data_IF_664868079102
#
_entry.id   IF_664868079102
#
_cell.length_a   1.000
_cell.length_b   1.000
_cell.length_c   1.000
_cell.angle_alpha   90.00
_cell.angle_beta   90.00
_cell.angle_gamma   90.00
#
_symmetry.space_group_name_H-M   'P 1'
#
loop_
_entity.id
_entity.type
_entity.pdbx_description
1 polymer ?
#
# COMPACT_ATOMS: atom_id res chain seq x y z
N UNK A 1 -13.44 -4.63 -14.07
CA UNK A 1 -11.89 -4.91 -13.67
C UNK A 1 -11.34 -5.50 -14.26
N UNK A 2 -9.58 -4.39 -14.36
CA UNK A 2 -8.48 -5.45 -15.15
C UNK A 2 -7.25 -5.08 -14.31
N UNK A 3 -6.54 -6.05 -14.31
CA UNK A 3 -5.48 -6.21 -13.21
C UNK A 3 -4.09 -7.10 -13.83
N UNK A 4 -2.75 -7.13 -13.39
CA UNK A 4 -2.21 -7.97 -13.41
C UNK A 4 -1.12 -8.51 -11.75
N UNK A 5 -0.97 -9.88 -12.02
CA UNK A 5 -0.48 -10.69 -10.94
C UNK A 5 1.25 -10.19 -11.52
N UNK A 6 1.48 -9.76 -10.12
CA UNK A 6 3.18 -8.81 -10.34
C UNK A 6 4.11 -10.32 -9.45
N UNK A 7 3.50 -10.83 -8.55
CA UNK A 7 4.34 -12.20 -7.79
C UNK A 7 3.34 -12.68 -7.60
N UNK A 8 3.98 -13.69 -6.97
CA UNK A 8 3.15 -14.58 -6.13
C UNK A 8 2.03 -14.25 -5.56
N UNK A 9 2.05 -13.21 -4.20
CA UNK A 9 1.52 -12.50 -3.27
C UNK A 9 0.80 -11.21 -3.25
N UNK A 10 0.95 -10.73 -4.42
CA UNK A 10 0.66 -9.62 -5.23
C UNK A 10 0.03 -9.31 -6.52
N UNK A 11 -0.85 -8.95 -6.29
CA UNK A 11 -1.81 -8.17 -7.83
C UNK A 11 -1.84 -6.93 -7.58
N UNK A 12 -1.74 -6.19 -8.97
CA UNK A 12 -2.35 -4.81 -8.94
C UNK A 12 -3.23 -4.85 -9.98
N UNK A 13 -4.24 -3.75 -9.69
CA UNK A 13 -5.51 -3.28 -10.75
C UNK A 13 -6.01 -2.31 -10.56
N UNK A 14 -7.25 -2.21 -11.28
CA UNK A 14 -8.48 -1.00 -11.60
C UNK A 14 -9.75 -1.79 -10.13
N UNK A 15 -10.23 -0.89 -10.01
CA UNK A 15 -11.24 -1.04 -9.28
C UNK A 15 -12.34 -2.14 -9.71
N UNK A 16 -12.57 -2.90 -8.17
CA UNK A 16 -13.91 -3.85 -8.57
C UNK A 16 -15.13 -2.80 -8.51
N UNK A 17 -15.96 -3.33 -9.54
CA UNK A 17 -16.84 -2.55 -9.72
C UNK A 17 -18.32 -2.85 -9.66
N UNK A 18 -18.51 -4.34 -9.18
CA UNK A 18 -19.28 -5.25 -8.32
C UNK A 18 -19.09 -6.47 -7.75
N UNK A 19 -20.16 -6.58 -6.81
CA UNK A 19 -19.33 -7.73 -6.38
C UNK A 19 -18.91 -9.13 -6.68
N UNK A 20 -19.28 -9.68 -7.95
CA UNK A 20 -19.13 -10.48 -8.54
C UNK A 20 -17.49 -10.48 -8.79
N UNK A 21 -16.77 -9.05 -8.83
CA UNK A 21 -15.53 -8.92 -8.83
C UNK A 21 -14.57 -9.39 -8.29
N UNK A 22 -15.51 -9.60 -6.70
CA UNK A 22 -14.95 -10.09 -5.51
C UNK A 22 -14.91 -11.68 -5.62
N UNK A 23 -15.81 -12.15 -5.86
CA UNK A 23 -15.97 -13.56 -6.26
C UNK A 23 -15.04 -14.06 -6.85
N UNK A 24 -14.36 -13.54 -8.26
CA UNK A 24 -14.03 -13.31 -9.45
C UNK A 24 -12.56 -13.34 -8.54
N UNK A 25 -12.37 -12.47 -7.50
CA UNK A 25 -10.65 -12.18 -6.77
C UNK A 25 -10.62 -13.84 -6.18
N UNK A 26 -11.44 -13.99 -5.41
CA UNK A 26 -11.18 -14.97 -4.80
C UNK A 26 -11.40 -16.56 -5.13
N UNK A 27 -12.03 -16.63 -6.16
CA UNK A 27 -11.74 -18.03 -6.97
C UNK A 27 -10.19 -18.35 -7.47
N UNK A 28 -10.83 -17.32 -8.60
CA UNK A 28 -9.44 -17.08 -9.17
C UNK A 28 -8.17 -16.84 -9.03
N UNK A 29 -8.32 -15.90 -8.30
CA UNK A 29 -6.48 -15.34 -7.44
C UNK A 29 -6.06 -15.72 -6.25
N UNK A 30 -6.78 -16.37 -5.80
CA UNK A 30 -6.90 -16.26 -4.12
C UNK A 30 -6.76 -15.20 -3.55
N UNK A 31 -7.59 -14.15 -3.71
CA UNK A 31 -7.26 -13.11 -3.05
C UNK A 31 -7.57 -13.13 -1.60
N UNK A 32 -6.84 -12.75 -0.50
CA UNK A 32 -7.84 -12.25 0.81
C UNK A 32 -7.88 -11.30 1.57
N UNK A 33 -7.29 -10.25 0.77
CA UNK A 33 -6.76 -9.32 1.27
C UNK A 33 -7.15 -8.30 0.02
N UNK A 34 -7.95 -6.81 0.19
CA UNK A 34 -7.85 -5.76 -1.05
C UNK A 34 -7.62 -4.43 -0.33
N UNK A 35 -6.54 -3.84 -0.88
CA UNK A 35 -6.27 -2.78 -0.60
C UNK A 35 -6.03 -1.77 -1.66
N UNK A 36 -7.73 -0.63 -1.15
CA UNK A 36 -8.39 0.19 -1.93
C UNK A 36 -7.59 1.88 -1.48
N UNK A 37 -7.01 2.22 -2.67
CA UNK A 37 -6.19 3.67 -2.17
C UNK A 37 -6.85 4.70 -2.48
N UNK A 38 -8.54 4.67 -3.12
CA UNK A 38 -9.57 5.61 -3.43
C UNK A 38 -9.95 6.85 -2.31
N UNK A 39 -10.23 8.12 -2.66
CA UNK A 39 -10.84 8.25 -1.77
C UNK A 39 -12.67 8.23 -1.85
N UNK A 40 -13.39 8.76 -1.14
CA UNK A 40 -14.84 8.77 -1.26
C UNK A 40 -14.88 8.95 -2.75
N UNK A 41 -14.88 10.62 -3.30
CA UNK A 41 -15.13 11.33 -4.35
C UNK A 41 -14.30 10.45 -5.88
N UNK A 42 -13.69 9.77 -5.53
CA UNK A 42 -13.42 8.46 -7.03
C UNK A 42 -14.76 7.74 -7.05
N UNK A 43 -14.74 7.02 -6.00
CA UNK A 43 -15.77 5.85 -5.68
C UNK A 43 -16.97 6.65 -6.32
N UNK A 44 -17.64 7.92 -5.56
CA UNK A 44 -18.84 8.50 -6.02
C UNK A 44 -18.93 8.37 -8.03
N UNK A 45 -17.50 9.43 -8.36
CA UNK A 45 -16.93 9.94 -9.24
C UNK A 45 -17.95 8.25 -10.23
N UNK A 46 -17.27 6.98 -9.94
CA UNK A 46 -17.58 6.41 -10.97
C UNK A 46 -18.71 5.57 -10.56
N UNK A 47 -19.53 5.98 -9.74
CA UNK A 47 -20.83 5.30 -9.11
C UNK A 47 -20.85 3.61 -8.72
N UNK A 48 -19.43 3.13 -7.97
CA UNK A 48 -19.68 2.70 -7.23
C UNK A 48 -20.26 2.27 -6.47
N UNK A 49 -21.52 1.14 -6.21
CA UNK A 49 -22.03 0.80 -5.68
C UNK A 49 -21.15 0.06 -4.01
N UNK A 50 -20.26 0.89 -3.13
CA UNK A 50 -18.84 0.56 -2.50
C UNK A 50 -19.44 -0.26 -1.63
N UNK A 51 -20.44 -0.05 -0.69
CA UNK A 51 -21.19 -0.61 0.43
C UNK A 51 -21.42 -2.14 0.12
N UNK A 52 -21.61 -2.68 -1.37
CA UNK A 52 -22.06 -3.92 -1.65
C UNK A 52 -20.60 -4.53 -1.87
N UNK A 53 -19.79 -4.09 -2.27
CA UNK A 53 -18.34 -4.38 -2.46
C UNK A 53 -17.70 -4.68 -1.15
N UNK A 54 -18.05 -4.41 -0.08
CA UNK A 54 -17.29 -4.40 1.10
C UNK A 54 -18.18 -5.71 1.50
N UNK A 55 -19.50 -5.37 2.14
CA UNK A 55 -20.45 -6.08 2.47
C UNK A 55 -19.83 -7.81 1.96
N UNK A 56 -19.32 -7.90 0.46
CA UNK A 56 -19.24 -9.12 -0.61
C UNK A 56 -17.78 -9.58 0.42
N UNK A 57 -16.60 -8.36 0.04
CA UNK A 57 -15.29 -8.97 0.62
C UNK A 57 -15.81 -9.66 2.35
N UNK A 58 -16.58 -9.07 3.13
CA UNK A 58 -17.02 -9.68 4.21
C UNK A 58 -17.38 -11.01 4.51
N UNK A 59 -18.78 -11.36 3.70
CA UNK A 59 -19.43 -12.38 3.20
C UNK A 59 -17.66 -13.70 3.04
N UNK A 60 -16.75 -13.15 1.97
CA UNK A 60 -16.30 -14.44 1.51
C UNK A 60 -14.67 -14.19 2.30
N UNK A 61 -14.81 -13.33 3.65
CA UNK A 61 -13.56 -13.53 4.49
C UNK A 61 -12.44 -12.99 4.20
N UNK A 62 -13.11 -11.77 2.86
CA UNK A 62 -11.39 -11.02 2.10
C UNK A 62 -11.60 -9.93 3.63
N UNK A 63 -10.07 -9.52 3.78
CA UNK A 63 -10.24 -8.20 4.37
C UNK A 63 -9.99 -7.16 3.81
N UNK A 64 -10.52 -5.99 3.65
CA UNK A 64 -10.98 -4.81 2.78
C UNK A 64 -9.90 -3.55 3.19
N UNK A 65 -8.80 -2.93 2.98
CA UNK A 65 -8.98 -2.27 3.87
C UNK A 65 -8.61 -0.90 2.66
N UNK A 66 -8.66 0.22 3.61
CA UNK A 66 -8.18 1.72 2.74
C UNK A 66 -7.45 2.18 3.02
N UNK A 67 -6.45 2.78 2.03
CA UNK A 67 -5.39 3.96 2.55
C UNK A 67 -5.74 4.92 1.77
N UNK A 68 -6.35 5.75 1.36
CA UNK A 68 -7.12 7.12 0.50
C UNK A 68 -5.88 8.02 0.17
N UNK A 69 -5.71 7.77 -1.10
CA UNK A 69 -4.52 9.27 -1.50
C UNK A 69 -5.55 9.72 -2.95
N UNK A 70 -4.90 11.03 -2.91
CA UNK A 70 -5.70 12.12 -3.89
C UNK A 70 -5.14 11.52 -5.35
N UNK A 71 -5.89 11.40 -6.49
CA UNK A 71 -5.38 11.38 -7.47
C UNK A 71 -4.70 12.34 -8.09
N UNK A 72 -3.43 12.41 -9.27
CA UNK A 72 -3.12 13.19 -9.52
C UNK A 72 -2.36 14.32 -8.62
N UNK A 73 -1.62 13.37 -7.36
CA UNK A 73 -1.46 14.37 -6.95
C UNK A 73 0.01 13.89 -6.38
N UNK A 74 1.34 14.31 -6.42
CA UNK A 74 2.24 13.58 -5.87
C UNK A 74 2.96 13.89 -4.46
N UNK A 75 2.61 14.93 -3.80
CA UNK A 75 2.35 15.29 -2.50
C UNK A 75 1.57 14.39 -1.76
N UNK A 76 0.40 14.19 -2.30
CA UNK A 76 -0.46 13.40 -1.53
C UNK A 76 0.47 11.68 -1.68
N UNK A 77 0.41 11.30 -2.63
CA UNK A 77 1.04 10.21 -2.98
C UNK A 77 2.27 9.63 -2.07
N UNK A 78 3.37 10.58 -2.02
CA UNK A 78 4.45 11.24 -1.22
C UNK A 78 4.09 10.63 0.31
N UNK A 79 3.18 11.54 0.73
CA UNK A 79 2.79 11.64 2.16
C UNK A 79 2.34 10.17 2.74
N UNK A 80 1.21 10.09 1.79
CA UNK A 80 1.04 8.13 1.84
C UNK A 80 1.38 7.19 1.52
N UNK A 81 2.45 7.32 1.02
CA UNK A 81 3.18 5.59 0.79
C UNK A 81 3.85 4.85 2.04
N UNK A 82 4.01 5.32 2.97
CA UNK A 82 4.49 4.84 4.19
C UNK A 82 3.17 4.47 4.72
N UNK A 83 1.92 4.42 4.76
CA UNK A 83 1.20 3.67 5.34
C UNK A 83 0.32 2.41 4.66
N UNK A 84 0.45 3.17 3.25
CA UNK A 84 -0.14 2.19 2.05
C UNK A 84 0.53 0.62 1.72
N UNK A 85 2.30 1.18 1.96
CA UNK A 85 2.99 0.22 2.01
C UNK A 85 2.72 -0.43 2.85
N UNK A 86 3.21 -0.22 4.64
CA UNK A 86 2.60 -0.44 5.87
C UNK A 86 1.32 -1.41 5.53
N UNK A 87 0.08 -1.34 5.12
CA UNK A 87 -0.54 -2.27 5.18
C UNK A 87 -0.70 -3.76 4.07
N UNK A 88 -0.02 -2.53 2.99
CA UNK A 88 0.22 -4.27 1.92
C UNK A 88 1.68 -5.19 2.64
N UNK A 89 2.48 -4.63 3.59
CA UNK A 89 3.75 -5.74 3.73
C UNK A 89 2.83 -6.54 5.10
N UNK A 90 2.15 -5.82 6.17
CA UNK A 90 1.25 -6.46 7.40
C UNK A 90 0.61 -7.44 6.51
N UNK A 91 -0.77 -7.23 5.43
CA UNK A 91 -1.13 -7.80 4.49
C UNK A 91 -0.60 -9.27 3.93
N UNK A 92 0.89 -9.13 3.11
CA UNK A 92 1.37 -9.79 2.60
C UNK A 92 2.40 -10.98 3.61
N UNK A 93 2.32 -10.24 4.48
CA UNK A 93 3.12 -11.07 6.18
C UNK A 93 2.39 -12.34 6.81
N UNK A 94 0.68 -12.15 6.65
CA UNK A 94 -0.24 -12.74 6.94
C UNK A 94 -0.06 -14.25 6.31
N UNK A 95 0.33 -14.12 5.04
CA UNK A 95 0.33 -15.56 3.84
C UNK A 95 -0.94 -16.02 3.96
N UNK A 96 -2.36 -15.32 4.01
CA UNK A 96 -3.31 -16.20 3.72
C UNK A 96 -3.78 -16.16 2.35
N UNK A 97 -3.02 -15.72 1.18
CA UNK A 97 -3.85 -15.71 0.30
C UNK A 97 -2.96 -14.07 -0.48
N UNK A 98 -3.54 -13.83 -1.81
CA UNK A 98 -2.95 -12.70 -2.46
C UNK A 98 -3.17 -11.64 -2.02
N UNK A 99 -2.27 -10.14 -1.64
CA UNK A 99 -3.35 -8.74 -1.58
C UNK A 99 -3.00 -8.32 -3.09
N UNK A 100 -4.38 -7.76 -3.47
CA UNK A 100 -4.99 -6.61 -4.51
C UNK A 100 -4.75 -5.59 -4.12
N UNK A 101 -3.85 -4.80 -5.12
CA UNK A 101 -3.87 -3.49 -4.47
C UNK A 101 -4.46 -2.38 -5.55
N UNK A 102 -5.43 -1.64 -5.59
CA UNK A 102 -6.02 -0.68 -6.09
C UNK A 102 -6.24 0.23 -5.73
N UNK A 103 -6.47 1.11 -6.90
CA UNK A 103 -7.15 2.48 -7.23
C UNK A 103 -8.09 2.26 -7.86
N UNK A 104 -8.32 3.74 -8.67
CA UNK A 104 -9.66 4.01 -10.29
C UNK A 104 -9.49 2.85 -11.00
N UNK A 105 -7.82 3.55 -11.97
CA UNK A 105 -7.36 2.63 -13.26
C UNK A 105 -6.29 1.18 -13.07
N UNK A 106 -5.54 1.22 -11.47
CA UNK A 106 -4.41 0.88 -11.33
C UNK A 106 -3.11 1.11 -11.93
N UNK A 107 -3.07 2.59 -12.43
CA UNK A 107 -2.01 2.63 -13.28
C UNK A 107 -1.02 4.28 -12.59
N UNK A 108 -1.25 4.46 -11.57
CA UNK A 108 -0.96 5.86 -10.97
C UNK A 108 -0.28 5.41 -9.64
N UNK A 109 -1.80 5.54 -8.83
CA UNK A 109 -1.08 5.09 -6.97
C UNK A 109 -1.10 3.80 -6.36
N UNK A 110 -1.93 2.76 -6.91
CA UNK A 110 -2.00 1.17 -7.06
C UNK A 110 -0.26 0.87 -7.53
N UNK A 111 0.15 0.89 -8.55
CA UNK A 111 1.49 0.50 -8.88
C UNK A 111 2.80 1.41 -8.22
N UNK A 112 2.50 2.43 -8.04
CA UNK A 112 3.59 3.26 -7.22
C UNK A 112 3.47 2.47 -5.46
N UNK A 113 2.63 2.62 -4.94
CA UNK A 113 2.98 1.47 -3.49
C UNK A 113 3.29 0.23 -3.80
N UNK A 114 3.07 -0.67 -4.63
CA UNK A 114 3.40 -1.79 -5.36
C UNK A 114 5.10 -1.83 -5.58
N UNK A 115 5.38 -0.68 -6.35
CA UNK A 115 6.84 -0.73 -6.31
C UNK A 115 7.65 -0.14 -5.30
N UNK A 116 7.17 0.67 -4.39
CA UNK A 116 7.68 1.19 -3.45
C UNK A 116 7.48 -0.19 -2.12
N UNK A 117 6.59 -1.02 -1.90
CA UNK A 117 6.96 -2.38 -1.40
C UNK A 117 7.77 -3.33 -1.88
N UNK A 118 8.09 -3.40 -3.21
CA UNK A 118 9.09 -4.69 -3.91
C UNK A 118 10.37 -3.57 -3.49
N UNK A 119 10.21 -2.65 -3.75
CA UNK A 119 11.95 -1.40 -3.13
C UNK A 119 12.14 -1.69 -2.33
N UNK A 120 11.17 -1.10 -0.91
CA UNK A 120 11.59 -1.50 0.47
C UNK A 120 12.31 -2.75 1.48
N UNK A 121 11.00 -3.80 0.67
CA UNK A 121 10.85 -5.10 1.44
C UNK A 121 11.54 -6.24 0.52
N UNK A 122 11.47 -6.08 -0.48
CA UNK A 122 12.02 -7.46 -1.32
C UNK A 122 13.05 -7.56 -1.56
N UNK A 123 13.95 -6.21 -1.03
CA UNK A 123 15.84 -6.33 -1.32
C UNK A 123 15.69 -6.02 -2.88
N UNK A 124 15.24 -5.21 -3.23
CA UNK A 124 15.37 -4.73 -4.93
C UNK A 124 15.85 -3.02 -4.71
N UNK A 125 16.53 -2.61 -5.90
CA UNK A 125 17.05 -1.14 -5.90
C UNK A 125 15.34 -0.79 -6.70
N UNK A 126 15.32 0.68 -6.61
CA UNK A 126 13.90 1.25 -7.04
C UNK A 126 13.73 1.28 -8.77
N UNK A 127 14.88 1.42 -9.77
CA UNK A 127 14.24 0.71 -11.18
C UNK A 127 14.55 -0.57 -11.51
N UNK A 128 14.88 -1.81 -10.60
CA UNK A 128 14.67 -3.16 -10.62
C UNK A 128 13.05 -3.27 -10.16
N UNK A 129 12.66 -2.51 -9.05
CA UNK A 129 11.21 -2.47 -8.70
C UNK A 129 10.08 -2.11 -9.72
N UNK A 130 10.57 -1.05 -10.08
CA UNK A 130 9.67 -0.30 -11.10
C UNK A 130 9.92 -1.26 -12.70
N UNK A 131 10.66 -1.32 -13.02
CA UNK A 131 10.97 -2.37 -14.67
C UNK A 131 10.12 -3.21 -14.14
N UNK A 132 10.45 -4.43 -13.34
CA UNK A 132 9.59 -5.49 -13.04
C UNK A 132 7.93 -5.27 -12.93
N UNK A 133 7.62 -3.98 -12.00
CA UNK A 133 6.19 -3.83 -12.55
C UNK A 133 5.55 -3.72 -14.05
N UNK A 134 6.10 -2.65 -14.43
CA UNK A 134 6.25 -1.73 -15.56
C UNK A 134 6.20 -2.31 -16.96
N UNK A 135 6.68 -3.52 -16.85
CA UNK A 135 7.12 -4.27 -18.22
C UNK A 135 6.15 -5.56 -17.95
N UNK A 136 5.59 -5.99 -16.84
CA UNK A 136 3.92 -6.93 -16.85
C UNK A 136 2.61 -5.85 -16.92
N UNK A 137 2.82 -4.72 -16.67
CA UNK A 137 1.52 -3.88 -16.42
C UNK A 137 2.00 -2.13 -16.78
N UNK A 138 1.79 -2.04 -18.19
CA UNK A 138 2.28 -0.93 -18.41
C UNK A 138 1.85 0.31 -17.94
N UNK A 139 2.27 0.99 -17.60
CA UNK A 139 2.31 2.32 -16.63
C UNK A 139 2.97 3.43 -16.04
N UNK A 140 2.68 4.07 -15.46
CA UNK A 140 3.55 5.59 -15.37
C UNK A 140 3.69 6.14 -14.29
N UNK A 141 3.24 5.26 -13.01
CA UNK A 141 3.74 5.84 -11.75
C UNK A 141 4.85 6.60 -11.09
N UNK A 142 4.73 7.93 -10.61
CA UNK A 142 5.76 8.42 -10.21
C UNK A 142 6.88 7.87 -9.45
N UNK A 143 7.99 8.14 -9.97
CA UNK A 143 9.22 7.47 -9.82
C UNK A 143 9.86 8.27 -8.26
N UNK A 144 9.47 9.77 -8.95
CA UNK A 144 9.98 10.75 -7.61
C UNK A 144 9.15 10.52 -6.47
N UNK A 145 7.57 10.14 -6.27
CA UNK A 145 7.06 10.51 -5.19
C UNK A 145 7.73 9.01 -4.53
N UNK A 146 7.81 8.21 -4.65
CA UNK A 146 8.39 7.18 -4.44
C UNK A 146 10.03 7.34 -3.56
N UNK A 147 10.86 7.63 -4.25
CA UNK A 147 12.08 8.70 -4.07
C UNK A 147 11.89 9.37 -2.61
N UNK A 148 10.81 10.34 -2.84
CA UNK A 148 10.67 11.78 -2.00
C UNK A 148 10.45 10.98 -0.96
N UNK A 149 9.18 9.63 -0.50
CA UNK A 149 8.93 9.12 0.67
C UNK A 149 9.65 7.97 1.41
N UNK A 150 11.16 7.60 -0.02
CA UNK A 150 12.27 6.82 0.80
C UNK A 150 13.24 8.13 1.35
N UNK A 151 13.22 8.90 0.86
CA UNK A 151 14.24 10.28 1.73
C UNK A 151 13.33 10.31 3.06
N UNK A 152 12.04 10.52 2.91
CA UNK A 152 11.33 10.96 4.26
C UNK A 152 11.49 9.76 5.11
N UNK A 153 11.74 8.64 4.75
CA UNK A 153 11.88 7.42 5.33
C UNK A 153 13.20 7.24 6.43
N UNK A 154 14.10 7.17 5.06
CA UNK A 154 15.53 7.08 5.43
C UNK A 154 16.18 8.40 6.32
N UNK A 155 15.72 9.79 6.57
CA UNK A 155 16.35 10.71 6.49
C UNK A 155 16.79 10.58 8.22
N UNK A 156 17.53 10.30 8.74
CA UNK A 156 17.57 10.66 10.08
C UNK A 156 18.20 11.93 11.09
N UNK A 157 19.05 12.77 9.98
CA UNK A 157 19.28 14.22 10.41
C UNK A 157 18.37 15.55 10.21
N UNK A 158 17.46 16.52 10.78
CA UNK A 158 16.73 17.06 9.99
C UNK A 158 17.35 18.26 9.56
N UNK A 159 18.92 18.38 9.99
CA UNK A 159 19.50 19.49 9.10
C UNK A 159 19.76 19.02 7.59
N UNK A 160 19.44 17.60 7.74
CA UNK A 160 19.92 17.16 5.88
C UNK A 160 19.42 18.12 4.80
N UNK A 161 19.40 18.44 3.43
CA UNK A 161 19.27 19.09 2.36
C UNK A 161 18.05 18.45 1.62
N UNK A 162 16.79 19.46 1.51
CA UNK A 162 15.55 19.44 1.13
C UNK A 162 15.78 18.29 -0.13
N UNK A 163 14.96 17.15 -0.28
CA UNK A 163 14.57 16.65 -1.19
C UNK A 163 14.81 17.35 -2.96
N UNK A 164 13.64 18.06 -2.74
CA UNK A 164 13.76 18.88 -3.95
C UNK A 164 15.18 19.71 -4.48
N UNK A 165 16.50 19.65 -3.39
CA UNK A 165 17.71 19.97 -3.93
C UNK A 165 18.49 18.97 -4.20
N UNK A 166 18.66 17.62 -4.26
CA UNK A 166 19.01 16.38 -4.75
C UNK A 166 18.77 16.52 -5.79
N UNK A 167 20.31 15.42 -6.73
CA UNK A 167 19.98 14.69 -7.80
C UNK A 167 18.90 14.01 -8.03
N UNK A 168 18.94 13.98 -9.54
CA UNK A 168 17.60 12.70 -10.08
C UNK A 168 18.19 11.66 -9.55
N UNK A 169 19.20 10.81 -9.18
CA UNK A 169 19.22 9.66 -8.62
C UNK A 169 19.59 9.33 -7.71
N UNK A 170 19.57 10.17 -6.03
CA UNK A 170 19.13 10.08 -5.13
C UNK A 170 18.19 9.18 -4.95
N UNK A 171 18.36 8.25 -3.89
CA UNK A 171 17.51 7.40 -3.21
C UNK A 171 16.57 6.56 -4.08
N UNK A 172 17.44 6.40 -5.57
CA UNK A 172 16.89 4.85 -6.13
C UNK A 172 17.47 3.45 -5.39
N UNK A 173 18.71 3.69 -5.04
CA UNK A 173 18.81 2.48 -4.11
C UNK A 173 19.08 3.26 -2.30
N UNK A 174 19.24 1.88 -1.89
CA UNK A 174 19.59 2.20 -0.13
C UNK A 174 20.62 2.02 0.61
N UNK A 175 21.44 1.86 1.29
CA UNK A 175 21.86 1.03 2.11
C UNK A 175 21.56 0.62 2.96
N UNK A 176 22.04 -1.16 3.45
CA UNK A 176 21.59 -1.62 4.54
C UNK A 176 20.69 -1.02 5.72
N UNK A 177 21.38 0.22 6.05
CA UNK A 177 21.40 0.45 7.73
C UNK A 177 20.23 1.48 6.88
N UNK A 178 20.05 2.20 6.13
CA UNK A 178 18.64 2.90 5.55
C UNK A 178 17.55 2.24 5.33
N UNK A 179 17.88 0.85 4.80
CA UNK A 179 16.43 -0.03 4.68
C UNK A 179 16.23 -0.50 5.73
N UNK A 180 17.20 -0.75 6.60
CA UNK A 180 16.46 -0.96 8.08
C UNK A 180 16.06 -0.07 8.94
N UNK A 181 16.60 1.09 9.17
CA UNK A 181 15.43 2.50 9.17
C UNK A 181 14.21 2.29 8.82
N UNK A 182 13.92 2.30 7.37
CA UNK A 182 12.72 2.76 6.61
C UNK A 182 11.79 1.12 7.42
N UNK A 183 12.21 0.03 7.55
CA UNK A 183 11.63 -1.08 8.19
C UNK A 183 11.12 -0.86 9.75
N UNK A 184 12.02 -0.22 10.04
CA UNK A 184 11.53 0.03 11.56
C UNK A 184 11.18 1.23 12.09
N UNK A 185 10.75 2.54 10.85
CA UNK A 185 9.90 3.37 11.30
C UNK A 185 8.70 3.04 10.59
N UNK A 186 8.25 1.43 10.31
CA UNK A 186 7.06 1.29 10.73
C UNK A 186 6.02 1.84 11.38
N UNK A 187 5.08 2.53 10.33
CA UNK A 187 4.14 3.35 11.89
C UNK A 187 3.79 2.34 12.42
N UNK A 188 3.46 2.36 13.93
CA UNK A 188 2.92 1.26 14.15
C UNK A 188 1.13 1.25 14.00
N UNK A 189 1.04 0.13 13.30
CA UNK A 189 -0.09 0.31 12.88
C UNK A 189 -0.54 -1.30 13.48
N UNK A 190 -0.96 -0.92 14.62
CA UNK A 190 -2.08 -2.01 15.20
C UNK A 190 -3.50 -2.03 14.50
N UNK A 191 -3.37 -2.90 13.63
CA UNK A 191 -4.57 -3.47 12.84
C UNK A 191 -5.16 -4.03 13.39
N UNK A 192 -6.08 -3.91 14.65
CA UNK A 192 -7.50 -4.38 15.43
C UNK A 192 -8.29 -5.04 14.27
N UNK A 193 -9.00 -5.31 14.13
CA UNK A 193 -10.21 -6.00 13.29
C UNK A 193 -11.66 -5.52 14.52
N UNK A 194 -12.06 -4.38 14.03
CA UNK A 194 -13.22 -4.01 14.88
C UNK A 194 -14.78 -4.66 13.71
N UNK A 195 -15.78 -5.17 14.04
CA UNK A 195 -16.68 -5.17 12.88
C UNK A 195 -16.62 -5.41 11.93
N UNK A 196 -15.33 -6.40 11.52
CA UNK A 196 -15.22 -6.91 10.52
C UNK A 196 -14.44 -5.50 9.17
N UNK A 197 -14.15 -4.45 9.94
CA UNK A 197 -13.33 -3.49 9.74
C UNK A 197 -11.94 -3.09 10.06
N UNK A 198 -10.50 -3.05 9.55
CA UNK A 198 -9.44 -2.78 10.04
C UNK A 198 -9.17 -1.49 9.87
N UNK A 199 -9.39 -0.84 11.44
CA UNK A 199 -9.04 0.66 11.59
C UNK A 199 -8.06 0.76 11.93
N UNK A 200 -7.16 1.99 11.96
CA UNK A 200 -6.11 2.45 12.72
C UNK A 200 -7.01 2.20 14.15
N UNK A 201 -5.35 1.68 15.29
CA UNK A 201 -5.81 1.59 16.58
C UNK A 201 -5.54 3.04 16.61
N UNK A 202 -5.98 3.87 17.49
CA UNK A 202 -5.81 4.98 17.96
C UNK A 202 -4.72 5.15 18.95
N UNK A 203 -3.79 6.37 18.74
CA UNK A 203 -2.20 6.03 19.46
C UNK A 203 -2.54 6.07 21.31
N UNK A 204 -3.64 6.37 21.94
CA UNK A 204 -4.10 6.12 23.50
C UNK A 204 -4.06 4.80 23.77
N UNK A 205 -4.72 3.76 22.80
CA UNK A 205 -4.63 2.35 23.42
C UNK A 205 -3.70 1.53 23.58
N UNK A 206 -2.39 2.39 23.01
CA UNK A 206 -0.93 1.61 22.95
C UNK A 206 -0.40 1.50 24.18
N UNK A 207 -0.80 2.19 25.41
CA UNK A 207 -0.12 2.35 26.54
C UNK A 207 -0.41 1.19 27.65
N UNK A 208 -1.65 0.99 27.42
CA UNK A 208 -1.83 -0.31 28.20
C UNK A 208 -1.55 -2.01 28.09
N UNK A 209 -0.24 -2.14 27.79
CA UNK A 209 0.09 -3.52 27.90
C UNK A 209 1.71 -3.72 28.16
N UNK A 210 1.85 -3.54 29.47
CA UNK A 210 3.11 -3.27 30.64
C UNK A 210 3.16 -4.77 30.86
N UNK A 211 4.52 -5.34 29.82
CA UNK A 211 4.48 -7.08 30.39
C UNK A 211 4.01 -6.89 31.66
N UNK A 212 4.27 -6.43 32.60
CA UNK A 212 4.37 -6.96 34.26
C UNK A 212 2.60 -6.94 34.89
N UNK A 213 1.84 -6.75 34.04
CA UNK A 213 0.47 -7.30 34.87
C UNK A 213 0.14 -6.96 36.05
N UNK A 214 0.25 -5.69 36.81
CA UNK A 214 -0.26 -5.43 37.87
C UNK A 214 -1.34 -4.32 37.28
N UNK A 215 -2.07 -4.11 38.39
CA UNK A 215 -3.58 -3.15 38.76
C UNK A 215 -2.59 -2.21 39.37
#
# INVERSE_FOLDING_TARGET
MSYAVISESLIVGSQPQKPEDIDHLKNEERVAYILCLQQDKDIEYWGIDFQSIVNRCKELGIQHIRRPVVDFDLDSLRSQLPKAVSALEWATSQRKGRVYVHCTTGLGRAPAVAIAYMFWFENMDLNTAYQKLTSIRPCGPSKRAIRAATYDLAKNDPSKEPFENLLEHAFEGVADWERKLIHDRKIPTCYKCRNGFIEEAAEEELMILDPAGNL
#
